data_IF_278732308997
#
_entry.id   IF_278732308997
#
_cell.length_a   1.000
_cell.length_b   1.000
_cell.length_c   1.000
_cell.angle_alpha   90.00
_cell.angle_beta   90.00
_cell.angle_gamma   90.00
#
_symmetry.space_group_name_H-M   'P 1'
#
loop_
_entity.id
_entity.type
_entity.pdbx_description
1 polymer ?
#
# COMPACT_ATOMS: atom_id res chain seq x y z
N UNK A 1 47.52 -17.56 -60.46
CA UNK A 1 46.70 -18.29 -59.31
C UNK A 1 47.63 -19.10 -58.00
N UNK A 2 46.89 -18.41 -57.21
CA UNK A 2 45.40 -18.26 -56.09
C UNK A 2 45.32 -17.18 -55.37
N UNK A 3 43.86 -16.38 -56.11
CA UNK A 3 43.60 -15.43 -55.36
C UNK A 3 41.84 -16.27 -54.60
N UNK A 4 41.95 -16.59 -52.89
CA UNK A 4 40.95 -16.78 -52.76
C UNK A 4 41.07 -16.46 -51.03
N UNK A 5 40.21 -15.90 -50.98
CA UNK A 5 39.43 -15.65 -49.58
C UNK A 5 39.38 -13.93 -48.95
N UNK A 6 37.49 -13.80 -48.80
CA UNK A 6 37.36 -12.54 -48.15
C UNK A 6 36.49 -12.05 -48.76
N UNK A 7 34.66 -13.27 -48.52
CA UNK A 7 33.81 -12.31 -48.67
C UNK A 7 33.77 -12.15 -47.23
N UNK A 8 33.63 -11.09 -46.41
CA UNK A 8 33.06 -10.78 -45.05
C UNK A 8 31.47 -10.71 -45.41
N UNK A 9 30.37 -12.00 -44.96
CA UNK A 9 29.17 -11.85 -44.83
C UNK A 9 29.21 -11.47 -43.24
N UNK A 10 28.59 -10.08 -43.13
CA UNK A 10 28.27 -9.61 -42.44
C UNK A 10 26.36 -9.66 -42.33
N UNK A 11 26.28 -11.13 -41.32
CA UNK A 11 25.11 -11.49 -40.67
C UNK A 11 24.62 -10.29 -39.77
N UNK A 12 23.85 -8.96 -40.35
CA UNK A 12 23.05 -8.62 -39.14
C UNK A 12 21.98 -9.76 -38.52
N UNK A 13 22.71 -10.08 -37.29
CA UNK A 13 21.34 -10.06 -36.14
C UNK A 13 20.74 -9.47 -35.86
N UNK A 14 19.19 -9.08 -36.43
CA UNK A 14 18.56 -8.40 -35.51
C UNK A 14 18.52 -9.09 -34.80
N UNK A 15 18.39 -8.86 -33.26
CA UNK A 15 17.90 -9.15 -31.93
C UNK A 15 16.71 -8.10 -32.03
N UNK A 16 15.34 -8.64 -32.09
CA UNK A 16 14.23 -8.76 -32.01
C UNK A 16 13.87 -8.86 -30.29
N UNK A 17 13.92 -7.92 -29.55
CA UNK A 17 13.86 -7.57 -28.07
C UNK A 17 12.58 -7.43 -28.13
N UNK A 18 11.54 -7.98 -27.77
CA UNK A 18 10.58 -8.41 -27.47
C UNK A 18 10.75 -8.35 -26.29
N UNK A 19 10.11 -6.90 -25.43
CA UNK A 19 10.04 -6.19 -24.74
C UNK A 19 8.85 -6.46 -23.74
N UNK A 20 8.83 -7.72 -23.01
CA UNK A 20 7.85 -8.07 -22.12
C UNK A 20 7.10 -7.00 -21.37
N UNK A 21 6.16 -5.83 -22.00
CA UNK A 21 5.62 -5.07 -21.14
C UNK A 21 4.81 -5.32 -20.05
N UNK A 22 5.20 -5.89 -18.69
CA UNK A 22 3.95 -5.97 -17.96
C UNK A 22 2.82 -4.39 -17.73
N UNK A 23 1.83 -4.81 -18.03
CA UNK A 23 1.23 -3.24 -18.25
C UNK A 23 0.68 -3.49 -16.50
N UNK A 24 0.71 -2.88 -15.57
CA UNK A 24 0.44 -2.52 -14.23
C UNK A 24 -1.32 -2.66 -14.16
N UNK A 25 -1.27 -3.62 -12.99
CA UNK A 25 -3.32 -3.43 -13.35
C UNK A 25 -4.07 -2.33 -13.03
N UNK A 26 -5.19 -2.37 -13.89
CA UNK A 26 -6.06 -1.12 -14.09
C UNK A 26 -6.60 -0.84 -12.76
N UNK A 27 -6.40 0.58 -12.63
CA UNK A 27 -7.17 0.91 -11.41
C UNK A 27 -8.69 0.49 -10.65
N UNK A 28 -8.39 -0.38 -9.74
CA UNK A 28 -9.22 -1.26 -9.13
C UNK A 28 -10.83 -0.32 -8.50
N UNK A 29 -10.72 1.41 -7.94
CA UNK A 29 -11.53 2.18 -7.77
C UNK A 29 -12.02 3.13 -9.39
N UNK A 30 -13.16 2.74 -9.79
CA UNK A 30 -14.01 3.34 -10.97
C UNK A 30 -15.45 3.99 -10.24
N UNK A 31 -14.86 5.18 -10.57
CA UNK A 31 -16.26 6.51 -10.07
C UNK A 31 -17.11 6.73 -11.44
N UNK A 32 -18.21 7.09 -11.87
CA UNK A 32 -19.05 7.29 -12.49
C UNK A 32 -18.99 8.50 -12.92
N UNK A 33 -18.95 10.04 -11.59
CA UNK A 33 -18.71 11.26 -11.95
C UNK A 33 -17.37 11.35 -10.98
N UNK A 34 -16.25 11.70 -11.54
CA UNK A 34 -15.13 12.35 -10.91
C UNK A 34 -14.14 11.18 -9.59
N UNK A 35 -15.37 11.71 -8.48
CA UNK A 35 -14.47 10.90 -7.43
C UNK A 35 -15.97 10.40 -6.63
N UNK A 36 -17.41 10.59 -6.83
CA UNK A 36 -18.32 9.83 -6.39
C UNK A 36 -19.38 8.83 -7.21
N UNK A 37 -19.96 8.29 -7.06
CA UNK A 37 -20.53 6.55 -7.03
C UNK A 37 -19.62 5.66 -8.03
N UNK A 38 -18.79 5.29 -7.02
CA UNK A 38 -17.52 4.78 -7.12
C UNK A 38 -17.99 2.95 -6.88
N UNK A 39 -17.31 2.70 -7.73
CA UNK A 39 -17.05 0.66 -7.15
C UNK A 39 -15.41 0.66 -7.08
N UNK A 40 -15.49 -0.48 -6.47
CA UNK A 40 -13.74 -1.03 -6.07
C UNK A 40 -13.88 -2.57 -5.85
N UNK A 41 -13.09 -2.95 -6.85
CA UNK A 41 -12.67 -4.55 -6.59
C UNK A 41 -11.05 -4.81 -6.08
N UNK A 42 -11.05 -5.93 -6.41
CA UNK A 42 -9.67 -6.38 -5.63
C UNK A 42 -8.47 -6.22 -7.26
N UNK A 43 -7.43 -7.20 -6.67
CA UNK A 43 -6.32 -6.66 -7.87
C UNK A 43 -6.86 -7.58 -9.24
N UNK A 44 -7.32 -8.85 -9.06
CA UNK A 44 -7.66 -9.99 -9.84
C UNK A 44 -9.39 -8.89 -10.34
N UNK A 45 -9.87 -7.83 -10.14
CA UNK A 45 -10.74 -7.37 -10.91
C UNK A 45 -12.62 -7.83 -10.15
N UNK A 46 -12.24 -8.67 -9.13
CA UNK A 46 -13.44 -9.14 -8.75
C UNK A 46 -13.37 -9.78 -7.80
N UNK A 47 -14.11 -9.80 -6.68
CA UNK A 47 -14.07 -10.07 -5.02
C UNK A 47 -14.89 -11.80 -4.96
N UNK A 48 -14.28 -12.81 -4.28
CA UNK A 48 -14.86 -14.13 -4.70
C UNK A 48 -16.22 -14.60 -4.51
N UNK A 49 -17.22 -13.57 -4.05
CA UNK A 49 -18.62 -13.82 -4.05
C UNK A 49 -19.52 -12.81 -5.60
N UNK A 50 -18.63 -12.43 -6.36
CA UNK A 50 -18.71 -11.70 -7.31
C UNK A 50 -19.83 -10.69 -7.09
N UNK A 51 -19.93 -10.03 -5.67
CA UNK A 51 -20.69 -8.97 -5.69
C UNK A 51 -19.67 -7.42 -5.98
N UNK A 52 -20.28 -7.05 -6.12
CA UNK A 52 -20.15 -5.88 -6.91
C UNK A 52 -19.76 -4.84 -5.09
N UNK A 53 -18.67 -3.92 -5.18
CA UNK A 53 -18.78 -3.02 -3.89
C UNK A 53 -18.75 -1.95 -4.37
N UNK A 54 -19.52 -1.22 -3.80
CA UNK A 54 -19.56 0.61 -4.02
C UNK A 54 -19.38 1.49 -2.94
N UNK A 55 -19.01 2.39 -3.08
CA UNK A 55 -18.89 3.71 -1.91
C UNK A 55 -19.48 5.09 -2.88
N UNK A 56 -19.82 5.99 -2.05
CA UNK A 56 -20.47 7.03 -2.36
C UNK A 56 -19.46 8.18 -2.92
N UNK A 57 -18.18 7.54 -2.13
CA UNK A 57 -17.37 8.85 -2.94
C UNK A 57 -16.08 8.04 -2.07
N UNK A 58 -14.68 8.77 -3.46
CA UNK A 58 -13.36 8.37 -2.93
C UNK A 58 -12.57 9.57 -2.62
N UNK A 59 -11.66 9.68 -1.51
CA UNK A 59 -10.58 10.69 -1.45
C UNK A 59 -9.43 10.31 -1.83
N UNK A 60 -8.76 11.12 -1.77
CA UNK A 60 -6.73 10.43 -2.25
C UNK A 60 -6.09 11.75 -1.41
N UNK A 61 -6.26 11.54 -0.11
CA UNK A 61 -5.06 12.16 0.74
C UNK A 61 -3.23 12.02 -0.17
N UNK A 62 -3.08 13.39 -0.05
CA UNK A 62 -1.41 13.32 -0.47
C UNK A 62 -0.54 13.90 0.96
N UNK A 63 -1.12 14.15 2.22
CA UNK A 63 -0.41 14.14 3.32
C UNK A 63 -0.77 13.82 4.14
N UNK A 64 -0.28 13.56 5.56
CA UNK A 64 -1.01 13.35 6.66
C UNK A 64 -2.22 14.06 7.24
N UNK A 65 -2.05 15.26 7.00
CA UNK A 65 -2.70 16.77 6.97
C UNK A 65 -4.36 16.78 6.42
N UNK A 66 -3.77 16.52 4.89
CA UNK A 66 -5.29 16.01 4.26
C UNK A 66 -6.05 14.63 4.86
N UNK A 67 -5.28 13.67 5.36
CA UNK A 67 -6.01 12.57 5.60
C UNK A 67 -7.01 12.71 6.75
N UNK A 68 -5.99 13.47 7.78
CA UNK A 68 -6.93 14.13 9.06
C UNK A 68 -8.37 14.54 9.11
N UNK A 69 -7.73 15.83 7.94
CA UNK A 69 -9.64 16.39 7.40
C UNK A 69 -10.11 15.42 7.14
N UNK A 70 -9.89 14.78 6.04
CA UNK A 70 -10.78 13.57 5.47
C UNK A 70 -11.41 12.21 6.82
N UNK A 71 -11.06 12.36 7.59
CA UNK A 71 -11.22 11.24 8.02
C UNK A 71 -11.81 12.22 9.69
N UNK A 72 -11.67 13.29 10.11
CA UNK A 72 -12.39 14.20 10.91
C UNK A 72 -13.42 14.76 10.14
N UNK A 73 -13.89 15.33 9.27
CA UNK A 73 -15.41 15.66 8.24
C UNK A 73 -15.73 14.44 8.30
N UNK A 74 -15.50 13.20 7.28
CA UNK A 74 -16.28 12.19 7.22
C UNK A 74 -16.93 11.73 8.95
N UNK A 75 -15.82 11.48 10.10
CA UNK A 75 -16.44 11.13 11.70
C UNK A 75 -17.61 12.15 12.06
N UNK A 76 -17.65 13.59 12.03
CA UNK A 76 -18.54 14.45 11.82
C UNK A 76 -19.84 14.59 11.47
N UNK A 77 -19.61 13.84 9.83
CA UNK A 77 -20.96 13.62 9.28
C UNK A 77 -21.16 11.71 9.34
N UNK A 78 -20.68 11.43 10.19
CA UNK A 78 -21.14 9.80 10.98
C UNK A 78 -20.79 9.03 10.04
N UNK A 79 -20.23 9.14 8.74
CA UNK A 79 -19.99 8.33 7.72
C UNK A 79 -18.97 7.05 7.92
N UNK A 80 -19.46 5.89 7.49
CA UNK A 80 -18.27 4.74 7.03
C UNK A 80 -17.07 4.77 6.41
N UNK A 81 -15.89 4.97 7.07
CA UNK A 81 -14.96 4.95 5.73
C UNK A 81 -13.82 3.17 5.96
N UNK A 82 -13.48 2.87 4.17
CA UNK A 82 -12.64 2.16 4.57
C UNK A 82 -11.61 3.01 3.35
N UNK A 83 -10.18 1.91 3.92
CA UNK A 83 -8.81 2.37 3.10
C UNK A 83 -8.70 1.19 2.07
N UNK A 84 -8.30 1.86 0.99
CA UNK A 84 -8.14 1.16 -0.22
C UNK A 84 -6.49 1.66 -0.57
N UNK A 85 -6.10 0.48 -0.56
CA UNK A 85 -4.79 0.74 -1.06
C UNK A 85 -4.39 0.50 -2.19
N UNK A 86 -3.29 0.86 -2.90
CA UNK A 86 -2.95 1.17 -4.24
C UNK A 86 -3.46 0.27 -5.40
N UNK A 87 -3.31 -1.09 -4.91
CA UNK A 87 -3.90 -2.31 -5.63
C UNK A 87 -5.69 -3.12 -5.18
N UNK A 88 -5.21 -2.72 -4.21
CA UNK A 88 -6.57 -3.58 -3.13
C UNK A 88 -6.34 -4.73 -3.45
N UNK A 89 -5.18 -5.93 -3.08
CA UNK A 89 -4.76 -6.62 -2.99
C UNK A 89 -5.51 -7.87 -2.19
N UNK A 90 -6.50 -7.26 -1.19
CA UNK A 90 -7.08 -8.74 -0.54
C UNK A 90 -8.22 -8.95 -1.07
N UNK A 91 -8.12 -10.14 -0.82
CA UNK A 91 -9.01 -11.19 -1.33
C UNK A 91 -10.31 -11.00 -0.34
N UNK A 92 -10.36 -11.55 0.70
CA UNK A 92 -11.31 -10.97 1.67
C UNK A 92 -12.09 -9.31 1.04
N UNK A 93 -13.07 -9.03 1.35
CA UNK A 93 -14.00 -7.27 0.92
C UNK A 93 -13.36 -6.57 2.29
N UNK A 94 -12.40 -6.37 2.57
CA UNK A 94 -11.74 -5.62 3.61
C UNK A 94 -11.98 -3.89 3.43
N UNK A 95 -12.06 -3.99 2.07
CA UNK A 95 -12.75 -2.17 1.19
C UNK A 95 -13.51 -2.04 1.34
N UNK A 96 -14.31 -3.23 1.58
CA UNK A 96 -15.45 -2.47 1.22
C UNK A 96 -16.45 -1.76 2.18
N UNK A 97 -17.09 -0.66 1.91
CA UNK A 97 -18.04 0.19 2.96
C UNK A 97 -19.32 -1.00 3.35
N UNK A 98 -19.91 -0.98 4.29
CA UNK A 98 -21.39 -1.31 4.31
C UNK A 98 -22.30 -0.44 3.94
N UNK A 99 -23.15 -1.18 3.00
CA UNK A 99 -23.95 -0.14 2.02
C UNK A 99 -23.66 0.40 0.81
N UNK A 100 -23.91 1.39 0.22
CA UNK A 100 -23.72 2.49 -1.08
C UNK A 100 -22.86 3.98 -0.09
N UNK A 101 -23.56 4.01 0.85
CA UNK A 101 -23.10 5.52 1.67
C UNK A 101 -21.80 5.68 1.85
N UNK A 102 -20.71 4.70 1.85
CA UNK A 102 -19.67 4.85 2.69
C UNK A 102 -17.97 5.62 1.95
N UNK A 103 -17.44 5.73 2.50
CA UNK A 103 -15.95 6.65 2.30
C UNK A 103 -14.84 5.69 1.74
N UNK A 104 -14.24 5.46 0.32
CA UNK A 104 -13.08 4.93 0.60
C UNK A 104 -12.15 6.03 0.85
N UNK A 105 -11.03 5.72 1.78
CA UNK A 105 -9.75 6.53 1.72
C UNK A 105 -8.80 5.73 0.55
N UNK A 106 -7.67 6.30 -0.09
CA UNK A 106 -7.20 5.55 -1.12
C UNK A 106 -6.01 6.74 -1.05
N UNK A 107 -4.55 5.30 -0.20
CA UNK A 107 -3.99 5.75 0.11
C UNK A 107 -2.33 5.76 -0.91
N UNK A 108 -3.02 5.79 -2.13
CA UNK A 108 -2.43 5.63 -3.30
C UNK A 108 -1.30 7.08 -3.50
N UNK A 109 -1.59 8.37 -3.39
CA UNK A 109 -0.62 9.53 -3.32
C UNK A 109 -0.29 9.96 -1.75
N UNK A 110 -0.42 8.95 -1.07
CA UNK A 110 0.42 8.78 0.14
C UNK A 110 1.84 7.64 0.75
N UNK A 111 2.53 8.16 -0.27
CA UNK A 111 3.50 7.36 -0.92
C UNK A 111 4.82 7.56 -0.72
N UNK A 112 5.55 7.93 0.11
CA UNK A 112 6.98 9.27 0.41
C UNK A 112 7.30 8.17 1.17
N UNK A 113 8.73 8.20 0.86
CA UNK A 113 9.73 7.86 2.16
C UNK A 113 9.91 9.04 2.68
N UNK A 114 9.95 9.28 4.27
CA UNK A 114 10.23 9.93 5.04
C UNK A 114 11.20 10.38 5.43
N UNK A 115 11.88 9.40 6.36
CA UNK A 115 13.68 9.14 6.88
C UNK A 115 13.84 7.88 6.71
N UNK A 116 15.14 8.14 6.63
CA UNK A 116 16.21 6.84 6.52
C UNK A 116 17.57 6.88 7.97
N UNK A 117 17.09 6.23 8.57
CA UNK A 117 18.50 6.05 9.45
C UNK A 117 19.40 4.99 9.34
N UNK A 118 20.13 5.28 8.83
CA UNK A 118 21.25 3.95 8.38
C UNK A 118 21.89 3.67 10.18
N UNK A 119 21.93 4.20 11.00
CA UNK A 119 22.73 3.71 12.47
C UNK A 119 21.78 3.10 13.12
N UNK A 120 20.34 3.54 13.13
CA UNK A 120 19.05 2.96 13.53
C UNK A 120 19.05 1.50 12.70
N UNK A 121 19.12 1.48 11.45
CA UNK A 121 18.66 0.62 10.05
C UNK A 121 16.90 0.32 10.44
N UNK A 122 16.44 1.61 10.38
CA UNK A 122 15.05 1.83 10.22
C UNK A 122 14.76 2.98 9.14
N UNK A 123 13.47 2.56 8.54
CA UNK A 123 12.86 3.36 7.65
C UNK A 123 11.64 4.14 7.99
N UNK A 124 11.50 5.35 8.03
CA UNK A 124 9.91 5.73 8.21
C UNK A 124 9.55 6.32 6.56
N UNK A 125 8.08 5.41 6.28
CA UNK A 125 7.29 5.49 5.19
C UNK A 125 6.18 6.03 5.32
N UNK A 126 5.30 6.54 4.06
CA UNK A 126 3.83 6.61 4.10
C UNK A 126 3.25 5.05 4.43
N UNK A 127 2.13 5.05 4.32
CA UNK A 127 1.72 3.59 4.16
C UNK A 127 0.96 3.10 2.45
N UNK A 128 1.45 4.02 2.10
CA UNK A 128 0.60 3.60 -0.09
C UNK A 128 2.06 3.68 -0.83
N UNK A 129 3.15 3.80 0.58
CA UNK A 129 4.68 3.03 -0.41
C UNK A 129 4.24 1.81 -0.63
N UNK A 130 4.76 0.97 -2.01
CA UNK A 130 5.03 -0.10 -1.99
C UNK A 130 6.10 -0.93 -1.37
N UNK A 131 5.63 -2.12 -1.33
CA UNK A 131 7.42 -3.18 -1.19
C UNK A 131 8.99 -2.73 -1.94
N UNK A 132 8.48 -2.78 -3.10
CA UNK A 132 8.98 -2.53 -4.23
C UNK A 132 9.61 -0.63 -3.69
N UNK A 133 9.32 0.29 -3.61
CA UNK A 133 9.62 1.21 -3.51
C UNK A 133 10.40 1.22 -2.05
N UNK A 134 9.86 0.52 -1.00
CA UNK A 134 10.78 0.62 0.20
C UNK A 134 12.17 0.22 -0.11
N UNK A 135 12.12 -1.44 -1.07
CA UNK A 135 13.60 -2.15 -1.38
C UNK A 135 14.39 -1.10 -1.89
N UNK A 136 13.74 0.01 -3.01
CA UNK A 136 14.30 0.44 -3.97
C UNK A 136 15.42 1.75 -2.67
N UNK A 137 14.24 2.08 -1.85
CA UNK A 137 14.95 3.75 -1.20
C UNK A 137 15.85 2.89 -0.14
N UNK A 138 15.55 1.64 0.56
CA UNK A 138 16.35 0.97 1.68
C UNK A 138 17.49 0.66 0.78
N UNK A 139 17.93 0.27 -0.26
CA UNK A 139 18.87 -0.32 -0.94
C UNK A 139 19.96 1.04 -1.16
N UNK A 140 19.51 2.06 -1.62
CA UNK A 140 19.89 3.74 -1.99
C UNK A 140 20.68 3.66 -0.73
N UNK A 141 20.32 3.49 0.40
CA UNK A 141 21.30 3.60 2.09
C UNK A 141 22.09 2.34 2.13
N UNK A 142 21.97 1.20 1.33
CA UNK A 142 23.00 0.15 1.51
C UNK A 142 21.98 -0.79 2.58
N UNK A 143 21.09 -0.52 2.61
CA UNK A 143 19.80 -1.42 3.88
C UNK A 143 19.41 -2.56 2.80
N UNK A 144 18.97 -3.62 3.78
CA UNK A 144 18.02 -4.15 3.10
C UNK A 144 17.00 -4.87 3.98
N UNK A 145 15.98 -5.09 3.42
CA UNK A 145 14.88 -5.86 4.35
C UNK A 145 15.42 -7.38 4.32
N UNK A 146 14.95 -8.09 6.17
CA UNK A 146 15.28 -9.13 6.05
C UNK A 146 14.45 -10.04 5.86
N UNK A 147 12.83 -10.19 5.47
CA UNK A 147 12.06 -10.49 4.92
C UNK A 147 11.44 -9.67 4.27
N UNK A 148 10.35 -10.45 3.07
CA UNK A 148 9.24 -9.86 2.27
C UNK A 148 8.47 -10.88 2.14
N UNK A 149 7.01 -10.70 1.45
CA UNK A 149 5.95 -11.32 0.60
C UNK A 149 6.83 -11.52 -0.88
N UNK A 150 6.31 -12.45 -1.35
CA UNK A 150 6.68 -12.95 -2.91
C UNK A 150 6.20 -11.39 -3.91
N UNK A 151 5.20 -10.85 -3.33
CA UNK A 151 4.72 -9.54 -4.21
C UNK A 151 5.26 -8.72 -3.51
N UNK A 152 6.06 -7.87 -4.37
CA UNK A 152 6.43 -6.29 -4.12
C UNK A 152 5.68 -5.47 -4.70
N UNK A 153 4.11 -5.63 -5.04
CA UNK A 153 3.50 -4.81 -5.86
C UNK A 153 2.47 -3.93 -4.14
N UNK A 154 2.57 -4.54 -3.21
CA UNK A 154 1.96 -4.61 -2.36
C UNK A 154 2.15 -3.10 -1.48
N UNK A 155 1.21 -2.55 -0.98
CA UNK A 155 1.76 -1.59 -0.03
C UNK A 155 1.68 -1.67 1.54
N UNK A 156 2.97 -0.88 2.13
CA UNK A 156 3.39 -1.10 3.59
C UNK A 156 2.23 -0.99 4.60
N UNK A 157 1.47 0.16 4.78
CA UNK A 157 -0.28 0.00 5.24
C UNK A 157 -1.09 -1.34 5.26
N UNK A 158 -1.30 -1.68 4.07
CA UNK A 158 -1.49 -3.31 3.31
C UNK A 158 -0.75 -4.21 4.13
N UNK A 159 0.21 -4.36 4.19
CA UNK A 159 0.80 -5.65 4.59
C UNK A 159 1.45 -5.60 6.18
N UNK A 160 1.06 -4.71 6.86
CA UNK A 160 1.44 -4.38 8.42
C UNK A 160 -0.33 -4.55 8.84
N UNK A 161 -1.29 -4.21 8.25
CA UNK A 161 -2.84 -4.66 8.74
C UNK A 161 -3.33 -5.51 8.61
N UNK A 162 -2.56 -6.96 7.28
CA UNK A 162 -3.16 -7.88 6.55
C UNK A 162 -2.31 -9.20 7.28
N UNK A 163 -1.18 -8.68 7.77
CA UNK A 163 0.18 -9.54 8.57
C UNK A 163 0.71 -9.96 7.45
N UNK A 164 1.02 -9.65 6.34
CA UNK A 164 1.68 -10.79 5.08
C UNK A 164 3.23 -10.88 5.63
N UNK A 165 3.12 -11.71 4.99
CA UNK A 165 4.88 -12.65 5.20
C UNK A 165 5.42 -13.00 4.45
N UNK A 166 6.90 -13.40 4.35
CA UNK A 166 7.80 -14.18 3.55
C UNK A 166 8.10 -15.91 4.08
N UNK A 167 8.90 -15.95 3.84
CA UNK A 167 9.31 -17.44 4.79
C UNK A 167 10.68 -17.42 5.36
N UNK A 168 10.77 -17.57 7.08
CA UNK A 168 11.97 -18.12 7.43
C UNK A 168 11.63 -18.85 8.34
N UNK A 169 13.05 -19.44 9.13
CA UNK A 169 12.78 -20.13 10.61
C UNK A 169 14.16 -19.14 11.32
N UNK A 170 14.52 -18.18 11.28
CA UNK A 170 15.40 -17.52 11.60
C UNK A 170 14.49 -15.49 12.40
N UNK A 171 15.54 -15.03 13.27
CA UNK A 171 15.29 -13.84 13.68
C UNK A 171 13.52 -13.76 14.22
N UNK A 172 13.10 -12.17 14.22
CA UNK A 172 12.01 -12.08 14.64
C UNK A 172 10.74 -13.22 14.06
N UNK A 173 10.93 -13.45 12.39
CA UNK A 173 9.91 -13.95 12.59
C UNK A 173 9.90 -13.45 10.32
N UNK A 174 8.90 -14.03 9.39
CA UNK A 174 9.04 -13.69 8.08
C UNK A 174 7.84 -12.96 7.91
N UNK A 175 7.12 -12.19 9.34
CA UNK A 175 5.88 -11.08 8.78
C UNK A 175 6.38 -9.94 9.38
N UNK A 176 6.69 -9.18 8.07
CA UNK A 176 6.25 -7.50 7.79
C UNK A 176 6.23 -6.89 9.45
N UNK A 177 5.09 -7.07 9.48
CA UNK A 177 4.23 -6.09 11.13
C UNK A 177 5.76 -6.48 12.31
N UNK A 178 6.85 -7.86 12.20
CA UNK A 178 7.37 -8.58 13.11
C UNK A 178 8.51 -7.48 13.10
N UNK A 179 9.36 -6.58 12.12
CA UNK A 179 10.11 -5.66 11.87
C UNK A 179 9.78 -4.34 12.04
N UNK A 180 8.14 -4.23 12.62
CA UNK A 180 7.92 -2.57 12.79
C UNK A 180 8.06 -2.28 13.89
N UNK A 181 8.78 -1.10 14.50
CA UNK A 181 9.33 0.00 15.50
C UNK A 181 8.21 1.05 16.13
N UNK A 182 7.66 1.56 15.09
CA UNK A 182 6.76 2.43 15.57
C UNK A 182 5.87 2.91 14.05
N UNK A 183 4.22 3.16 14.04
CA UNK A 183 3.81 3.37 13.24
C UNK A 183 2.64 4.96 13.98
N UNK A 184 2.29 5.29 12.98
CA UNK A 184 1.50 6.51 13.08
C UNK A 184 -0.47 5.79 12.58
N UNK A 185 -1.35 5.96 13.62
CA UNK A 185 -2.99 6.00 12.35
C UNK A 185 -3.77 7.12 13.35
N UNK A 186 -3.96 7.34 11.73
CA UNK A 186 -5.32 8.71 12.05
C UNK A 186 -7.02 7.69 12.32
N UNK A 187 -6.90 8.15 13.00
CA UNK A 187 -8.44 7.26 13.53
C UNK A 187 -9.81 8.54 14.13
N UNK A 188 -11.21 7.59 14.21
CA UNK A 188 -12.09 8.59 14.43
C UNK A 188 -12.06 9.13 15.49
N UNK A 189 -12.37 10.32 15.83
CA UNK A 189 -12.39 11.05 17.11
C UNK A 189 -13.28 11.74 18.02
N UNK A 190 -13.19 11.98 18.83
CA UNK A 190 -14.96 13.15 19.75
C UNK A 190 -14.90 14.39 18.93
N UNK A 191 -15.28 15.29 19.27
CA UNK A 191 -15.55 16.77 18.81
C UNK A 191 -14.23 17.70 19.89
N UNK A 192 -13.84 17.01 20.74
CA UNK A 192 -12.83 17.82 21.79
C UNK A 192 -11.66 17.61 20.75
N UNK A 193 -11.69 16.10 20.06
CA UNK A 193 -10.22 16.19 19.58
C UNK A 193 -10.21 16.63 17.77
N UNK A 194 -11.55 17.22 17.69
CA UNK A 194 -11.75 17.50 16.05
C UNK A 194 -12.31 16.91 15.04
N UNK A 195 -12.90 15.67 15.48
CA UNK A 195 -13.66 14.29 15.26
C UNK A 195 -12.65 13.33 14.34
N UNK A 196 -11.22 13.75 14.81
CA UNK A 196 -10.42 13.12 14.16
C UNK A 196 -8.53 12.70 15.18
N UNK A 197 -8.16 11.60 15.45
CA UNK A 197 -6.94 11.41 16.34
C UNK A 197 -6.02 11.02 15.94
N UNK A 198 -4.77 11.30 15.93
CA UNK A 198 -3.60 10.70 15.46
C UNK A 198 -3.17 10.06 16.68
N UNK A 199 -2.89 8.63 16.39
CA UNK A 199 -1.85 8.21 17.87
C UNK A 199 -0.81 7.63 16.85
N UNK A 200 0.24 7.87 17.59
CA UNK A 200 1.83 7.36 17.37
C UNK A 200 2.00 5.88 18.70
N UNK A 201 2.33 5.28 18.23
CA UNK A 201 2.74 3.47 18.62
C UNK A 201 4.08 3.40 18.26
N UNK A 202 4.78 3.12 19.36
CA UNK A 202 6.06 2.58 19.45
C UNK A 202 5.93 1.17 19.97
N UNK A 203 6.90 0.21 19.62
CA UNK A 203 7.21 -1.24 20.45
C UNK A 203 7.35 -1.04 21.63
N UNK A 204 6.78 -1.51 22.88
CA UNK A 204 6.57 -1.89 23.86
C UNK A 204 5.14 -0.67 24.49
N UNK A 205 4.43 -0.09 23.48
CA UNK A 205 3.15 0.29 24.19
C UNK A 205 2.34 -0.36 24.18
N UNK A 206 1.29 -0.26 25.12
CA UNK A 206 0.06 -1.04 25.49
C UNK A 206 -0.26 -1.52 24.36
N UNK A 207 -0.77 -0.43 23.34
CA UNK A 207 -2.06 -1.02 22.05
C UNK A 207 -1.04 -1.40 20.92
N UNK A 208 0.23 -1.15 21.11
CA UNK A 208 0.83 -1.41 20.22
C UNK A 208 0.61 -2.55 19.29
N UNK A 209 0.59 -3.72 19.78
CA UNK A 209 0.50 -5.12 19.49
C UNK A 209 -1.07 -5.15 18.54
N UNK A 210 -1.80 -4.35 19.34
CA UNK A 210 -3.61 -4.37 18.63
C UNK A 210 -3.18 -3.60 17.35
N UNK A 211 -2.30 -2.41 16.89
CA UNK A 211 -2.40 -2.20 15.73
C UNK A 211 -1.68 -2.95 14.51
N UNK A 212 -0.69 -3.67 14.85
CA UNK A 212 -0.75 -4.59 13.98
C UNK A 212 -1.47 -5.91 14.03
N UNK A 213 -1.67 -5.60 12.23
CA UNK A 213 -2.80 -7.01 11.92
C UNK A 213 -4.08 -6.17 12.45
N UNK A 214 -4.40 -5.14 12.16
CA UNK A 214 -6.00 -4.29 12.47
C UNK A 214 -6.66 -4.39 11.34
N UNK A 215 -6.32 -4.88 9.83
CA UNK A 215 -7.11 -5.38 9.24
C UNK A 215 -7.79 -4.07 8.84
N UNK A 216 -7.54 -2.97 9.37
CA UNK A 216 -8.17 -1.82 8.72
C UNK A 216 -9.34 -0.98 9.74
N UNK A 217 -9.12 -2.01 10.90
CA UNK A 217 -10.29 -1.62 11.54
C UNK A 217 -10.27 -0.39 12.48
N UNK A 218 -9.03 -0.17 12.99
CA UNK A 218 -8.63 0.73 14.04
C UNK A 218 -7.87 2.32 13.47
N UNK A 219 -8.28 2.12 12.05
CA UNK A 219 -7.87 3.90 11.74
C UNK A 219 -7.42 4.03 10.02
N UNK A 220 -6.80 4.66 9.58
CA UNK A 220 -5.86 4.33 8.40
C UNK A 220 -4.40 4.80 9.05
N UNK A 221 -3.31 3.50 9.04
CA UNK A 221 -2.44 3.95 8.61
C UNK A 221 -1.77 5.24 7.91
N UNK A 222 -1.34 5.92 8.26
CA UNK A 222 -0.71 7.14 7.80
C UNK A 222 1.21 6.54 7.93
N UNK A 223 1.92 6.50 8.35
CA UNK A 223 3.28 6.30 8.70
C UNK A 223 3.53 4.87 9.12
#
# INVERSE_FOLDING_TARGET
MVLLRGVFQFSCFFLLIFGVRCSPPEDHIKCSSKNTDCTITNSYGVFPDRSTCRAAEVAYPSTEEELISIVAKATENKRKMKVATRYSHSIPKLVCPDGEDGLLISTKYLNHALKIDVEAMTITVESGVTLRQLINEAAKAELVLPYAPYWWGLTIGGLLSTGAHGSTLRDKGSAVHDYLTELRIVSPGGAEDGYAKVRELKDGDQDFNAAKVSLGVLGVISQ
#
